data_IF_415983326450
#
_entry.id   IF_415983326450
#
_cell.length_a   1.000
_cell.length_b   1.000
_cell.length_c   1.000
_cell.angle_alpha   90.00
_cell.angle_beta   90.00
_cell.angle_gamma   90.00
#
_symmetry.space_group_name_H-M   'P 1'
#
loop_
_entity.id
_entity.type
_entity.pdbx_description
1 polymer ?
#
# COMPACT_ATOMS: atom_id res chain seq x y z
N UNK A 1 3.81 5.28 -5.63
CA UNK A 1 4.44 4.57 -4.69
C UNK A 1 5.30 3.49 -4.88
N UNK A 2 6.58 4.03 -5.04
CA UNK A 2 7.34 2.69 -5.35
C UNK A 2 7.43 1.93 -4.23
N UNK A 3 6.90 1.14 -3.67
CA UNK A 3 7.17 -0.38 -3.21
C UNK A 3 8.02 -1.36 -3.04
N UNK A 4 8.77 -1.49 -4.69
CA UNK A 4 9.31 -2.24 -5.49
C UNK A 4 11.18 -1.78 -4.89
N UNK A 5 11.19 -0.88 -4.92
CA UNK A 5 12.96 -0.67 -4.32
C UNK A 5 13.52 -0.27 -3.14
N UNK A 6 12.92 0.40 -2.65
CA UNK A 6 13.38 1.20 -1.34
C UNK A 6 13.04 0.26 0.01
N UNK A 7 12.30 -0.44 -0.27
CA UNK A 7 11.51 -0.92 1.67
C UNK A 7 12.91 -2.45 1.11
N UNK A 8 12.55 -3.18 0.24
CA UNK A 8 13.40 -4.19 -0.47
C UNK A 8 14.91 -4.07 0.01
N UNK A 9 15.36 -2.76 -0.45
CA UNK A 9 16.88 -2.45 -0.67
C UNK A 9 17.07 -1.84 1.10
N UNK A 10 16.17 -2.00 1.73
CA UNK A 10 16.38 -2.11 3.37
C UNK A 10 16.75 -3.22 3.66
N UNK A 11 15.74 -4.19 3.55
CA UNK A 11 16.09 -5.32 3.95
C UNK A 11 17.43 -6.53 3.26
N UNK A 12 17.77 -5.35 2.19
CA UNK A 12 19.34 -6.35 1.47
C UNK A 12 20.41 -5.76 1.84
N UNK A 13 20.53 -4.92 3.16
CA UNK A 13 21.82 -4.79 3.81
C UNK A 13 21.78 -4.98 5.08
N UNK A 14 22.28 -6.12 5.53
CA UNK A 14 22.72 -5.69 7.09
C UNK A 14 23.26 -5.09 6.63
N UNK A 15 23.31 -3.62 7.16
CA UNK A 15 24.34 -2.61 7.19
C UNK A 15 24.87 -3.21 9.44
N UNK A 16 25.92 -3.43 9.03
CA UNK A 16 26.74 -4.08 9.78
C UNK A 16 26.52 -3.36 11.18
N UNK A 17 26.17 -2.91 11.57
CA UNK A 17 26.60 -2.32 13.36
C UNK A 17 27.43 -3.18 13.87
N UNK A 18 28.06 -2.40 14.26
CA UNK A 18 29.74 -3.21 14.83
C UNK A 18 28.62 -3.16 16.59
N UNK A 19 28.99 -4.45 17.12
CA UNK A 19 28.26 -4.57 18.63
C UNK A 19 28.79 -3.64 19.76
N UNK A 20 27.81 -3.22 20.65
CA UNK A 20 27.99 -2.72 21.83
C UNK A 20 27.43 -3.93 22.66
N UNK A 21 27.77 -4.28 23.74
CA UNK A 21 27.36 -5.54 24.57
C UNK A 21 26.11 -4.99 25.44
N UNK A 22 24.77 -5.76 25.23
CA UNK A 22 24.32 -5.84 26.68
C UNK A 22 23.59 -6.70 27.00
N UNK A 23 24.32 -7.67 28.21
CA UNK A 23 23.41 -8.46 28.63
C UNK A 23 21.43 -8.38 28.55
N UNK A 24 20.88 -9.78 28.30
CA UNK A 24 20.58 -10.63 29.55
C UNK A 24 18.88 -10.65 29.68
N UNK A 25 18.34 -11.87 29.41
CA UNK A 25 16.81 -12.06 30.10
C UNK A 25 15.73 -11.48 29.63
N UNK A 26 14.78 -11.90 29.17
CA UNK A 26 13.69 -12.38 29.78
C UNK A 26 12.79 -13.69 28.49
N UNK A 27 12.21 -14.36 28.90
CA UNK A 27 11.37 -15.40 28.35
C UNK A 27 9.61 -14.51 28.93
N UNK A 28 9.23 -14.20 27.92
CA UNK A 28 7.19 -14.36 27.72
C UNK A 28 7.13 -15.00 27.20
N UNK A 29 6.24 -15.99 27.08
CA UNK A 29 5.02 -16.34 26.42
C UNK A 29 4.38 -15.62 26.19
N UNK A 30 3.81 -15.14 24.83
CA UNK A 30 2.42 -14.22 24.41
C UNK A 30 1.95 -15.25 23.14
N UNK A 31 0.90 -15.81 24.09
CA UNK A 31 -0.27 -16.07 22.72
C UNK A 31 -1.11 -14.91 22.13
N UNK A 32 -0.57 -14.82 21.64
CA UNK A 32 -1.20 -13.59 20.40
C UNK A 32 -2.40 -13.98 20.03
N UNK A 33 -3.34 -13.77 20.65
CA UNK A 33 -4.70 -14.08 19.55
C UNK A 33 -4.41 -13.17 18.28
N UNK A 34 -3.98 -13.43 17.11
CA UNK A 34 -3.80 -13.03 15.66
C UNK A 34 -5.33 -12.36 15.53
N UNK A 35 -5.54 -11.30 15.31
CA UNK A 35 -6.44 -10.48 14.70
C UNK A 35 -6.76 -11.47 13.46
N UNK A 36 -7.57 -11.98 13.27
CA UNK A 36 -8.49 -13.24 12.36
C UNK A 36 -8.40 -12.25 10.77
N UNK A 37 -7.46 -11.89 10.17
CA UNK A 37 -7.15 -11.55 9.26
C UNK A 37 -7.24 -12.93 8.14
N UNK A 38 -8.43 -13.48 8.36
CA UNK A 38 -8.12 -14.99 7.41
C UNK A 38 -9.14 -14.30 6.28
N UNK A 39 -8.84 -13.95 4.88
CA UNK A 39 -9.20 -13.83 4.06
C UNK A 39 -9.97 -12.51 3.92
N UNK A 40 -9.52 -11.23 4.03
CA UNK A 40 -9.65 -10.21 3.60
C UNK A 40 -10.20 -9.46 2.41
N UNK A 41 -11.82 -10.04 2.19
CA UNK A 41 -12.51 -9.04 1.43
C UNK A 41 -12.04 -7.62 1.51
N UNK A 42 -11.66 -6.74 0.19
CA UNK A 42 -11.50 -5.89 -0.17
C UNK A 42 -12.43 -5.20 1.15
N UNK A 43 -12.12 -4.00 1.62
CA UNK A 43 -13.26 -3.08 2.74
C UNK A 43 -13.87 -2.81 1.24
N UNK A 44 -15.04 -2.74 2.03
CA UNK A 44 -16.41 -2.35 0.86
C UNK A 44 -16.13 -0.63 0.78
N UNK A 45 -16.38 -0.02 -0.50
CA UNK A 45 -15.72 1.26 -0.55
C UNK A 45 -16.75 2.23 0.05
N UNK A 46 -17.00 3.32 0.54
CA UNK A 46 -17.82 4.24 1.11
C UNK A 46 -18.93 5.08 0.52
N UNK A 47 -20.43 5.19 0.93
CA UNK A 47 -21.61 5.18 0.22
C UNK A 47 -20.85 6.82 -0.20
N UNK A 48 -21.66 7.36 -0.94
CA UNK A 48 -21.46 8.87 -1.64
C UNK A 48 -22.28 9.87 -0.66
N UNK A 49 -21.30 9.84 0.27
CA UNK A 49 -21.14 10.95 1.48
C UNK A 49 -20.10 11.26 2.63
N UNK A 50 -20.33 12.60 3.13
CA UNK A 50 -19.29 13.28 3.77
C UNK A 50 -19.00 12.48 4.73
N UNK A 51 -19.93 11.74 5.76
CA UNK A 51 -19.72 11.48 7.16
C UNK A 51 -19.11 9.94 6.67
N UNK A 52 -19.70 9.12 5.74
CA UNK A 52 -19.46 7.88 5.22
C UNK A 52 -17.49 8.07 4.64
N UNK A 53 -17.59 8.74 3.91
CA UNK A 53 -16.25 9.14 3.41
C UNK A 53 -15.09 9.25 4.59
N UNK A 54 -15.62 10.36 5.36
CA UNK A 54 -14.02 10.68 6.69
C UNK A 54 -14.47 9.39 7.26
N UNK A 55 -15.49 8.88 7.83
CA UNK A 55 -15.35 7.53 8.71
C UNK A 55 -14.56 6.14 8.05
N UNK A 56 -14.87 6.54 6.88
CA UNK A 56 -14.51 5.11 5.90
C UNK A 56 -12.35 5.70 6.41
N UNK A 57 -12.38 6.77 5.54
CA UNK A 57 -10.93 6.71 5.84
C UNK A 57 -10.34 6.98 7.26
N UNK A 58 -11.01 7.14 8.34
CA UNK A 58 -10.29 6.93 9.46
C UNK A 58 -10.20 5.67 9.91
N UNK A 59 -11.25 4.74 9.79
CA UNK A 59 -11.21 3.57 9.77
C UNK A 59 -10.18 2.51 8.81
N UNK A 60 -9.69 3.12 7.97
CA UNK A 60 -8.48 2.81 6.92
C UNK A 60 -7.13 3.12 7.27
N UNK A 61 -7.05 4.31 8.22
CA UNK A 61 -5.49 4.38 8.98
C UNK A 61 -5.21 4.34 10.39
N UNK A 62 -6.91 3.58 10.51
CA UNK A 62 -6.51 2.58 12.20
C UNK A 62 -5.89 1.46 11.63
N UNK A 63 -6.75 0.47 10.42
CA UNK A 63 -6.02 -0.87 9.64
C UNK A 63 -4.55 -0.45 9.44
N UNK A 64 -4.07 0.62 8.85
CA UNK A 64 -2.58 1.25 8.45
C UNK A 64 -1.66 0.80 9.32
N UNK A 65 -2.28 1.43 10.14
CA UNK A 65 -1.29 1.54 11.63
C UNK A 65 -1.00 0.22 12.64
N UNK A 66 -2.35 -0.74 12.34
CA UNK A 66 -1.90 -2.00 12.92
C UNK A 66 -1.53 -3.11 11.92
N UNK A 67 -1.46 -3.32 10.81
CA UNK A 67 -0.51 -3.60 9.98
C UNK A 67 0.60 -2.97 9.91
N UNK A 68 1.23 -1.49 10.22
CA UNK A 68 2.61 -1.42 9.83
C UNK A 68 2.86 -2.22 11.32
N UNK A 69 2.46 -2.13 12.80
CA UNK A 69 2.97 -2.32 13.77
C UNK A 69 3.21 -4.09 13.65
N UNK A 70 2.31 -4.89 12.67
CA UNK A 70 2.38 -5.98 12.77
C UNK A 70 3.82 -6.69 11.71
N UNK A 71 3.51 -5.56 10.49
CA UNK A 71 4.83 -6.04 9.81
C UNK A 71 6.12 -5.93 10.39
N UNK A 72 6.50 -4.80 11.20
CA UNK A 72 7.17 -4.68 11.79
C UNK A 72 7.99 -5.39 12.85
N UNK A 73 6.95 -6.27 13.89
CA UNK A 73 6.93 -7.08 14.59
C UNK A 73 7.47 -7.57 13.71
N UNK A 74 6.82 -8.84 12.43
CA UNK A 74 7.38 -10.06 11.60
C UNK A 74 8.65 -9.60 11.12
N UNK A 75 8.75 -8.53 10.60
CA UNK A 75 10.17 -8.11 9.94
C UNK A 75 11.51 -7.93 11.21
N UNK A 76 10.85 -8.02 12.60
CA UNK A 76 12.12 -8.35 13.61
C UNK A 76 12.44 -9.50 13.61
N UNK A 77 11.23 -10.28 13.81
CA UNK A 77 11.87 -11.48 14.46
C UNK A 77 12.85 -12.03 13.40
N UNK A 78 12.19 -11.89 11.29
CA UNK A 78 12.59 -12.39 10.76
C UNK A 78 14.16 -11.76 10.60
N UNK A 79 14.70 -10.61 11.12
CA UNK A 79 15.62 -9.76 11.07
C UNK A 79 16.41 -10.68 12.06
N UNK A 80 16.17 -11.01 12.84
CA UNK A 80 16.79 -11.98 13.71
C UNK A 80 17.45 -13.19 13.47
N UNK A 81 16.58 -13.71 12.49
CA UNK A 81 17.26 -15.12 11.87
C UNK A 81 18.63 -14.79 11.02
N UNK A 82 18.81 -13.27 10.50
CA UNK A 82 19.99 -12.77 9.96
C UNK A 82 20.78 -13.31 11.16
N UNK A 83 20.66 -12.34 12.24
CA UNK A 83 21.54 -11.66 13.26
C UNK A 83 22.22 -13.66 14.11
N UNK A 84 21.40 -14.77 13.72
CA UNK A 84 21.98 -16.14 14.35
C UNK A 84 22.67 -16.47 12.63
N UNK A 85 22.67 -16.18 11.53
CA UNK A 85 23.39 -16.85 10.34
C UNK A 85 25.09 -16.89 11.10
N UNK A 86 25.20 -18.75 10.86
CA UNK A 86 26.73 -18.42 11.08
C UNK A 86 27.13 -18.49 9.50
N UNK A 87 28.39 -17.57 9.47
CA UNK A 87 28.87 -17.61 8.18
C UNK A 87 29.73 -18.83 7.25
N UNK A 88 30.00 -19.37 8.75
CA UNK A 88 30.57 -20.68 7.94
C UNK A 88 29.76 -21.74 7.28
N UNK A 89 28.28 -21.71 7.82
CA UNK A 89 27.67 -22.68 6.81
C UNK A 89 27.21 -22.13 5.38
N UNK A 90 27.44 -20.82 4.94
CA UNK A 90 27.51 -19.92 3.84
C UNK A 90 28.57 -20.48 3.55
N UNK A 91 29.86 -20.90 3.53
CA UNK A 91 31.14 -21.24 2.85
C UNK A 91 30.70 -22.59 2.96
N UNK A 92 30.52 -23.26 3.40
CA UNK A 92 30.27 -24.82 3.74
C UNK A 92 29.24 -25.16 2.18
N UNK A 93 27.60 -24.24 2.31
CA UNK A 93 26.91 -24.76 0.90
C UNK A 93 27.46 -24.54 -0.57
N UNK A 94 28.56 -23.16 -0.55
CA UNK A 94 29.58 -23.32 -1.51
C UNK A 94 30.55 -24.25 -1.91
N UNK A 95 30.95 -24.86 -0.94
CA UNK A 95 32.30 -25.04 -0.74
C UNK A 95 32.67 -26.14 -1.19
N UNK A 96 31.33 -27.43 -0.88
CA UNK A 96 31.76 -28.84 -1.08
C UNK A 96 30.33 -29.67 -1.69
N UNK A 97 30.63 -30.24 -3.08
CA UNK A 97 29.92 -31.17 -3.59
C UNK A 97 28.24 -30.56 -3.83
N UNK A 98 27.82 -29.86 -4.62
CA UNK A 98 27.05 -28.98 -5.01
C UNK A 98 26.63 -29.22 -6.70
N UNK A 99 25.38 -29.91 -6.68
CA UNK A 99 24.92 -30.49 -7.59
C UNK A 99 24.98 -29.57 -8.73
N UNK A 100 25.50 -29.77 -9.98
CA UNK A 100 25.40 -28.04 -10.69
C UNK A 100 24.15 -28.09 -11.20
N UNK A 101 22.93 -29.38 -11.14
CA UNK A 101 22.04 -28.80 -12.21
C UNK A 101 21.41 -27.92 -10.99
N UNK A 102 20.91 -28.25 -9.64
CA UNK A 102 20.50 -27.61 -8.80
C UNK A 102 21.09 -26.54 -8.65
N UNK A 103 22.49 -25.62 -8.86
CA UNK A 103 22.69 -24.38 -8.70
C UNK A 103 22.35 -24.06 -10.37
N UNK A 104 22.04 -24.39 -11.52
CA UNK A 104 21.79 -24.07 -12.33
C UNK A 104 20.35 -23.41 -12.14
N UNK A 105 19.69 -24.57 -11.76
CA UNK A 105 17.70 -24.36 -11.77
C UNK A 105 17.55 -23.01 -10.39
N UNK A 106 18.78 -22.92 -9.57
CA UNK A 106 18.41 -21.60 -8.28
C UNK A 106 18.94 -20.45 -9.08
N UNK A 107 19.76 -20.88 -9.97
CA UNK A 107 20.19 -19.31 -11.06
C UNK A 107 19.27 -19.23 -12.09
N UNK A 108 18.38 -20.04 -12.30
CA UNK A 108 17.84 -19.60 -13.22
C UNK A 108 16.24 -18.96 -12.92
N UNK A 109 16.21 -19.01 -11.32
CA UNK A 109 15.00 -19.01 -10.48
C UNK A 109 14.66 -17.67 -10.11
N UNK A 110 16.84 -17.51 -9.90
CA UNK A 110 16.53 -16.09 -9.58
C UNK A 110 16.62 -14.95 -10.71
N UNK A 111 17.06 -15.50 -11.81
CA UNK A 111 17.12 -14.33 -13.16
C UNK A 111 15.09 -14.33 -13.38
N UNK A 112 14.83 -15.24 -13.08
CA UNK A 112 13.23 -15.23 -13.42
C UNK A 112 12.76 -14.08 -13.07
N UNK A 113 12.87 -14.20 -11.41
CA UNK A 113 12.10 -13.62 -10.72
C UNK A 113 12.92 -12.16 -10.57
N UNK A 114 13.91 -12.00 -11.06
CA UNK A 114 14.73 -10.49 -10.93
C UNK A 114 14.04 -9.68 -12.56
N UNK A 115 13.34 -11.04 -13.50
CA UNK A 115 12.75 -10.36 -14.59
C UNK A 115 11.43 -9.97 -14.14
N UNK A 116 10.49 -10.51 -13.86
CA UNK A 116 9.38 -10.45 -12.99
C UNK A 116 9.33 -8.97 -12.19
N UNK A 117 10.58 -8.92 -11.20
CA UNK A 117 10.24 -7.55 -10.33
C UNK A 117 10.42 -6.28 -11.60
N UNK A 118 10.80 -6.41 -12.60
CA UNK A 118 11.40 -5.12 -13.55
C UNK A 118 10.15 -4.86 -14.24
N UNK A 119 9.54 -6.00 -14.60
CA UNK A 119 8.15 -5.81 -15.45
C UNK A 119 7.12 -5.46 -14.19
N UNK A 120 7.08 -5.66 -13.05
CA UNK A 120 6.42 -5.28 -12.41
C UNK A 120 6.60 -3.62 -12.03
N UNK A 121 7.82 -3.28 -12.01
CA UNK A 121 8.39 -1.99 -11.47
C UNK A 121 7.81 -0.83 -12.89
N UNK A 122 8.37 -1.76 -13.97
CA UNK A 122 7.36 -1.10 -15.52
C UNK A 122 5.95 -0.48 -15.19
N UNK A 123 5.23 -1.86 -14.60
CA UNK A 123 3.54 -1.88 -14.31
C UNK A 123 3.16 -0.64 -13.43
N UNK A 124 3.77 -0.48 -12.83
CA UNK A 124 3.96 0.30 -10.87
C UNK A 124 4.05 1.75 -11.33
N UNK A 125 5.06 2.02 -12.67
CA UNK A 125 5.20 3.43 -13.18
C UNK A 125 4.23 3.80 -14.12
N UNK A 126 3.97 2.88 -15.25
CA UNK A 126 2.73 3.46 -15.36
C UNK A 126 0.94 3.37 -15.10
N UNK A 127 0.69 2.62 -13.69
CA UNK A 127 -0.07 2.86 -12.94
C UNK A 127 0.03 4.52 -12.13
N UNK A 128 0.99 4.52 -11.71
CA UNK A 128 1.65 5.89 -11.36
C UNK A 128 1.53 7.01 -12.41
N UNK A 129 1.54 6.63 -13.71
CA UNK A 129 1.68 7.97 -14.89
C UNK A 129 -0.25 7.82 -14.89
N UNK A 130 -0.69 6.78 -15.07
CA UNK A 130 -1.95 7.32 -15.35
C UNK A 130 -2.94 7.37 -14.14
N UNK A 131 -2.73 7.63 -12.38
CA UNK A 131 -2.94 7.93 -11.48
C UNK A 131 -2.71 9.56 -11.91
N UNK A 132 -1.54 9.82 -12.01
CA UNK A 132 -1.28 11.15 -12.06
C UNK A 132 -2.57 11.99 -13.36
N UNK A 133 -2.06 10.80 -14.69
CA UNK A 133 -3.08 11.64 -15.65
C UNK A 133 -5.04 11.85 -15.08
N UNK A 134 -5.44 11.20 -14.33
CA UNK A 134 -6.62 11.14 -13.81
C UNK A 134 -6.96 12.22 -12.56
N UNK A 135 -5.45 12.47 -11.59
CA UNK A 135 -5.37 13.90 -10.57
C UNK A 135 -5.40 14.95 -12.06
N UNK A 136 -4.57 15.33 -12.93
CA UNK A 136 -4.31 16.48 -13.26
C UNK A 136 -6.00 16.66 -13.44
N UNK A 137 -6.83 15.63 -14.45
CA UNK A 137 -8.08 16.10 -14.72
C UNK A 137 -8.86 16.42 -13.80
N UNK A 138 -8.58 15.95 -12.64
CA UNK A 138 -9.50 16.37 -10.94
C UNK A 138 -9.05 17.41 -11.01
N UNK A 139 -8.03 18.02 -10.99
CA UNK A 139 -7.51 19.24 -10.39
C UNK A 139 -8.15 20.55 -11.75
N UNK A 140 -8.10 20.48 -12.56
CA UNK A 140 -8.62 20.64 -13.66
C UNK A 140 -10.45 21.47 -13.66
N UNK A 141 -10.98 20.66 -13.44
CA UNK A 141 -12.57 20.33 -12.57
C UNK A 141 -12.49 20.88 -11.80
N UNK A 142 -11.64 20.69 -10.60
CA UNK A 142 -11.64 21.50 -9.03
C UNK A 142 -11.17 22.65 -9.16
N UNK A 143 -10.41 23.38 -10.12
CA UNK A 143 -10.25 24.52 -10.33
C UNK A 143 -11.48 25.60 -10.71
N UNK A 144 -11.98 24.71 -12.14
CA UNK A 144 -13.72 25.10 -12.24
C UNK A 144 -14.89 25.10 -11.15
N UNK A 145 -14.64 24.27 -10.39
CA UNK A 145 -15.69 24.25 -9.21
C UNK A 145 -15.27 25.38 -8.25
N UNK A 146 -13.90 25.85 -7.75
CA UNK A 146 -13.65 26.93 -7.01
C UNK A 146 -14.48 28.25 -6.87
N UNK A 147 -14.26 28.66 -7.86
CA UNK A 147 -15.27 29.91 -7.86
C UNK A 147 -16.74 29.69 -7.58
N UNK A 148 -17.19 28.78 -8.71
CA UNK A 148 -18.65 28.66 -7.49
C UNK A 148 -18.58 28.14 -6.84
N UNK A 149 -17.93 27.07 -6.05
CA UNK A 149 -18.12 27.38 -4.23
C UNK A 149 -17.88 28.74 -3.27
N UNK A 150 -16.98 29.72 -4.08
CA UNK A 150 -17.01 30.62 -3.27
C UNK A 150 -18.04 32.01 -3.70
N UNK A 151 -18.55 31.63 -4.67
CA UNK A 151 -19.85 32.37 -4.79
C UNK A 151 -20.82 32.28 -3.80
N UNK A 152 -21.30 30.62 -3.54
CA UNK A 152 -22.04 30.18 -2.74
C UNK A 152 -21.90 30.59 -1.45
N UNK A 153 -20.15 30.51 -0.88
CA UNK A 153 -20.20 30.97 0.59
C UNK A 153 -20.14 32.45 0.48
N UNK A 154 -20.35 33.42 -0.25
CA UNK A 154 -20.38 34.87 -0.58
C UNK A 154 -21.67 35.40 -0.22
N UNK A 155 -22.26 34.30 -0.75
CA UNK A 155 -23.67 34.65 -1.12
C UNK A 155 -24.39 34.37 -0.17
N UNK A 156 -24.49 33.14 0.11
CA UNK A 156 -25.28 32.22 0.92
C UNK A 156 -24.69 32.07 3.10
N UNK A 157 -23.54 32.53 2.85
CA UNK A 157 -23.01 32.65 4.10
C UNK A 157 -22.54 33.73 4.55
N UNK A 158 -21.75 34.68 3.66
CA UNK A 158 -21.78 35.93 3.79
C UNK A 158 -22.48 37.50 3.17
N UNK A 159 -22.33 38.38 3.48
CA UNK A 159 -22.86 39.30 3.47
C UNK A 159 -24.48 39.90 2.91
N UNK A 160 -24.50 39.31 1.41
CA UNK A 160 -25.75 39.04 1.20
C UNK A 160 -26.95 38.21 1.22
N UNK A 161 -26.63 37.64 2.26
CA UNK A 161 -27.78 36.80 2.95
C UNK A 161 -29.47 36.60 2.36
N UNK A 162 -29.17 37.02 0.25
CA UNK A 162 -30.86 37.11 0.22
C UNK A 162 -30.94 36.13 -1.22
N UNK A 163 -31.52 35.04 -1.00
CA UNK A 163 -32.14 33.73 -1.90
C UNK A 163 -30.72 33.31 -2.50
N UNK A 164 -31.03 31.84 -1.76
CA UNK A 164 -29.80 30.93 -2.08
C UNK A 164 -29.30 29.76 -2.79
N UNK A 165 -30.98 29.52 -3.42
CA UNK A 165 -31.47 28.42 -3.66
C UNK A 165 -30.38 27.96 -5.63
N UNK A 166 -29.92 29.00 -5.72
CA UNK A 166 -29.58 29.39 -7.37
C UNK A 166 -28.00 28.71 -7.11
N UNK A 167 -27.13 29.63 -6.44
CA UNK A 167 -26.03 29.47 -5.82
C UNK A 167 -25.96 27.95 -5.23
N UNK A 168 -26.73 27.59 -4.48
CA UNK A 168 -26.26 26.29 -4.06
C UNK A 168 -26.37 24.86 -4.98
N UNK A 169 -27.94 25.26 -5.59
CA UNK A 169 -27.99 24.28 -6.94
C UNK A 169 -26.88 24.00 -7.64
N UNK A 170 -26.61 24.87 -7.91
CA UNK A 170 -24.78 25.40 -9.29
C UNK A 170 -24.29 24.60 -8.48
N UNK A 171 -23.64 24.86 -7.20
CA UNK A 171 -22.59 24.28 -6.49
C UNK A 171 -22.79 22.55 -6.23
N UNK A 172 -23.58 22.32 -5.70
CA UNK A 172 -24.28 21.18 -5.54
C UNK A 172 -24.39 19.85 -6.17
N UNK A 173 -24.46 20.51 -7.62
CA UNK A 173 -24.47 19.98 -9.31
C UNK A 173 -23.26 19.74 -9.62
N UNK A 174 -22.17 20.96 -9.40
CA UNK A 174 -21.06 20.43 -9.98
C UNK A 174 -20.32 19.44 -9.27
N UNK A 175 -20.52 20.26 -8.02
CA UNK A 175 -19.88 18.58 -6.66
C UNK A 175 -20.11 17.11 -7.04
N UNK A 176 -21.18 17.19 -7.22
CA UNK A 176 -21.85 16.01 -7.37
C UNK A 176 -21.32 15.05 -8.95
N UNK A 177 -20.97 15.96 -9.98
CA UNK A 177 -20.57 15.43 -11.47
C UNK A 177 -18.98 15.16 -10.67
N UNK A 178 -18.48 16.18 -10.45
CA UNK A 178 -16.88 15.80 -9.84
C UNK A 178 -17.21 14.42 -9.33
N UNK A 179 -17.66 14.34 -8.18
CA UNK A 179 -17.71 13.17 -7.35
C UNK A 179 -17.93 11.89 -8.20
N UNK A 180 -18.99 11.72 -8.87
CA UNK A 180 -19.66 10.60 -9.70
C UNK A 180 -18.69 10.55 -10.92
N UNK A 181 -17.97 11.40 -11.44
CA UNK A 181 -16.85 11.01 -12.59
C UNK A 181 -15.38 10.39 -12.20
N UNK A 182 -14.91 10.82 -10.72
CA UNK A 182 -13.48 10.41 -10.03
C UNK A 182 -13.99 9.33 -9.20
N UNK A 183 -14.85 9.65 -8.41
CA UNK A 183 -15.06 8.58 -7.24
C UNK A 183 -16.27 7.47 -6.80
N UNK A 184 -17.39 7.73 -7.63
CA UNK A 184 -18.66 6.83 -6.56
C UNK A 184 -19.74 6.35 -8.10
N UNK A 185 -19.30 6.98 -9.37
CA UNK A 185 -19.68 5.99 -10.61
C UNK A 185 -18.96 4.82 -10.95
N UNK A 186 -20.15 4.51 -11.87
CA UNK A 186 -19.90 2.97 -12.31
C UNK A 186 -18.80 2.97 -13.04
N UNK A 187 -18.42 4.35 -13.82
CA UNK A 187 -17.52 4.96 -14.47
C UNK A 187 -16.22 5.43 -14.07
N UNK A 188 -16.36 5.85 -12.56
CA UNK A 188 -15.32 6.69 -11.89
C UNK A 188 -14.13 6.15 -12.12
N UNK A 189 -13.29 7.69 -12.09
CA UNK A 189 -11.59 6.98 -12.96
C UNK A 189 -10.82 6.80 -11.94
N UNK A 190 -11.04 7.07 -10.88
CA UNK A 190 -9.91 6.44 -9.37
C UNK A 190 -10.48 5.18 -9.17
N UNK A 191 -11.92 4.87 -8.74
CA UNK A 191 -12.05 2.73 -8.73
C UNK A 191 -12.04 2.53 -10.02
N UNK A 192 -11.87 2.48 -11.15
CA UNK A 192 -11.37 2.12 -11.99
C UNK A 192 -10.06 2.03 -12.03
N UNK A 193 -9.21 2.70 -12.04
CA UNK A 193 -7.39 2.21 -11.38
C UNK A 193 -7.42 1.57 -10.62
N UNK A 194 -7.81 1.75 -9.26
CA UNK A 194 -7.79 1.47 -8.26
C UNK A 194 -7.75 -0.43 -8.38
N UNK A 195 -9.02 -0.49 -8.67
CA UNK A 195 -9.12 -1.78 -9.17
C UNK A 195 -8.10 -2.71 -9.84
N UNK A 196 -7.61 -2.05 -11.30
CA UNK A 196 -6.63 -2.63 -11.66
C UNK A 196 -5.19 -2.50 -11.50
N UNK A 197 -5.05 -1.48 -10.35
CA UNK A 197 -3.67 -1.99 -9.51
C UNK A 197 -3.73 -2.74 -8.60
N UNK A 198 -4.74 -2.81 -7.52
CA UNK A 198 -5.45 -3.72 -6.68
C UNK A 198 -4.71 -5.28 -7.13
N UNK A 199 -5.18 -5.41 -8.58
CA UNK A 199 -5.43 -7.00 -9.39
C UNK A 199 -4.28 -7.54 -9.94
N UNK A 200 -2.89 -6.34 -9.80
CA UNK A 200 -1.91 -6.20 -10.60
C UNK A 200 -0.67 -6.23 -9.52
N UNK A 201 -0.54 -4.93 -9.07
CA UNK A 201 0.26 -4.67 -8.22
C UNK A 201 0.55 -5.79 -6.83
N UNK A 202 -0.35 -5.30 -6.27
CA UNK A 202 -0.12 -6.16 -4.81
C UNK A 202 -0.02 -7.44 -4.94
N UNK A 203 -0.68 -8.12 -5.66
CA UNK A 203 -0.79 -9.32 -6.15
C UNK A 203 0.58 -9.97 -6.68
N UNK A 204 0.75 -9.71 -7.72
CA UNK A 204 2.28 -9.74 -8.19
C UNK A 204 3.68 -9.77 -7.10
N UNK A 205 2.96 -8.61 -6.34
CA UNK A 205 4.39 -8.39 -5.41
C UNK A 205 4.98 -9.46 -4.49
N UNK A 206 3.71 -9.59 -3.82
CA UNK A 206 3.67 -10.92 -3.03
C UNK A 206 4.33 -12.29 -3.51
N UNK A 207 3.85 -12.49 -4.88
CA UNK A 207 4.48 -13.65 -5.05
C UNK A 207 6.19 -13.29 -5.05
N UNK A 208 6.41 -12.27 -5.79
CA UNK A 208 7.94 -12.15 -5.98
C UNK A 208 8.48 -11.88 -4.58
N UNK A 209 7.90 -11.58 -3.69
CA UNK A 209 8.89 -11.06 -2.17
C UNK A 209 8.57 -12.72 -1.49
N UNK A 210 7.50 -13.88 -1.89
CA UNK A 210 8.05 -15.10 -1.42
C UNK A 210 9.11 -15.66 -2.17
N UNK A 211 8.81 -15.78 -3.35
CA UNK A 211 9.89 -15.92 -3.86
C UNK A 211 11.42 -15.98 -3.76
N UNK A 212 11.63 -14.61 -3.51
CA UNK A 212 12.61 -13.80 -3.09
C UNK A 212 13.37 -14.47 -1.50
N UNK A 213 12.59 -14.60 -0.75
CA UNK A 213 12.64 -14.95 0.45
C UNK A 213 13.09 -16.53 0.30
N UNK A 214 12.63 -17.22 -0.32
CA UNK A 214 12.31 -18.40 -0.92
C UNK A 214 14.31 -19.18 -1.00
N UNK A 215 14.61 -18.54 -2.24
CA UNK A 215 15.91 -18.42 -2.88
C UNK A 215 17.21 -17.81 -1.42
N UNK A 216 16.82 -16.73 -0.59
CA UNK A 216 17.51 -16.75 0.14
C UNK A 216 17.56 -17.36 1.73
N UNK A 217 16.12 -18.35 1.80
CA UNK A 217 16.71 -19.43 2.73
C UNK A 217 17.46 -20.55 2.33
N UNK A 218 17.35 -21.09 1.16
CA UNK A 218 17.78 -21.67 0.35
C UNK A 218 19.52 -21.17 0.29
N UNK A 219 20.53 -19.95 -0.08
CA UNK A 219 21.28 -19.46 0.03
C UNK A 219 21.77 -19.46 1.39
N UNK A 220 21.34 -19.06 2.55
CA UNK A 220 21.24 -19.18 3.77
C UNK A 220 21.20 -20.31 4.66
N UNK A 221 21.00 -21.04 4.25
CA UNK A 221 20.76 -22.43 5.03
C UNK A 221 19.58 -21.99 6.17
N UNK A 222 18.87 -21.02 6.35
CA UNK A 222 17.82 -20.69 7.35
C UNK A 222 16.45 -20.66 6.68
N UNK A 223 15.61 -20.36 7.97
CA UNK A 223 14.19 -20.52 7.58
C UNK A 223 13.30 -19.33 7.77
N UNK A 224 13.12 -18.52 7.45
CA UNK A 224 11.65 -17.49 7.58
C UNK A 224 10.69 -17.72 8.70
N UNK A 225 10.58 -17.39 9.47
CA UNK A 225 9.39 -17.58 10.30
C UNK A 225 8.18 -16.97 9.63
N UNK A 226 8.06 -16.01 9.19
CA UNK A 226 6.83 -15.61 9.21
C UNK A 226 7.07 -15.21 7.38
N UNK A 227 7.96 -15.62 6.30
CA UNK A 227 7.28 -15.52 5.15
C UNK A 227 6.22 -14.97 4.36
N UNK A 228 5.29 -16.02 4.52
CA UNK A 228 3.87 -15.94 3.63
C UNK A 228 2.89 -15.25 4.80
N UNK A 229 3.30 -15.04 5.91
CA UNK A 229 2.32 -13.97 6.32
C UNK A 229 3.21 -12.27 6.56
N UNK A 230 4.22 -12.17 6.22
CA UNK A 230 4.71 -10.71 5.92
C UNK A 230 4.64 -10.64 4.13
N UNK A 231 4.47 -11.05 3.51
CA UNK A 231 4.06 -11.28 1.70
C UNK A 231 2.31 -11.01 2.17
N UNK A 232 1.60 -11.49 2.74
CA UNK A 232 0.31 -11.10 2.72
C UNK A 232 0.37 -10.25 3.70
N UNK A 233 0.62 -9.27 4.78
CA UNK A 233 0.61 -8.15 5.34
C UNK A 233 0.97 -7.12 4.06
N UNK A 234 1.76 -7.28 4.00
CA UNK A 234 2.18 -6.36 3.06
C UNK A 234 1.37 -5.65 1.67
N UNK A 235 0.69 -7.35 1.22
CA UNK A 235 0.12 -7.07 0.60
C UNK A 235 -1.20 -5.74 0.94
N UNK A 236 -2.03 -6.35 1.98
CA UNK A 236 -3.34 -5.66 2.55
C UNK A 236 -2.80 -4.03 2.67
N UNK A 237 -1.26 -4.23 2.96
CA UNK A 237 -0.94 -2.54 3.46
C UNK A 237 -0.50 -1.98 2.36
N UNK A 238 -0.35 -2.07 0.74
CA UNK A 238 -0.20 -1.75 -0.25
C UNK A 238 -1.63 -1.45 -0.92
N UNK A 239 -2.61 -2.51 -0.90
CA UNK A 239 -4.16 -2.26 -0.84
C UNK A 239 -4.71 -0.90 -0.50
N UNK A 240 -4.69 -1.16 0.95
CA UNK A 240 -5.06 0.25 1.89
C UNK A 240 -4.28 1.50 1.96
N UNK A 241 -3.43 1.54 1.32
CA UNK A 241 -2.03 2.59 1.23
C UNK A 241 -3.15 3.44 -0.47
N UNK A 242 -3.22 2.36 -1.48
CA UNK A 242 -3.70 3.12 -2.12
C UNK A 242 -5.52 3.66 -2.42
N UNK A 243 -6.01 2.82 -1.69
CA UNK A 243 -7.61 3.27 -1.35
C UNK A 243 -7.39 4.31 -0.71
N UNK A 244 -6.67 4.66 0.73
CA UNK A 244 -6.01 6.10 1.42
C UNK A 244 -6.18 7.20 0.44
N UNK A 245 -4.55 6.86 -0.48
CA UNK A 245 -4.71 7.28 -1.42
C UNK A 245 -5.51 8.04 -3.01
N UNK A 246 -6.57 7.50 -2.82
CA UNK A 246 -7.80 7.61 -4.08
C UNK A 246 -8.11 8.63 -2.62
N UNK A 247 -9.34 8.52 -2.33
CA UNK A 247 -10.08 8.50 -0.88
C UNK A 247 -9.42 9.94 -0.25
N UNK A 248 -7.87 10.10 -0.78
CA UNK A 248 -7.46 11.13 -0.10
C UNK A 248 -7.37 12.49 -0.65
N UNK A 249 -7.78 11.94 -2.10
CA UNK A 249 -7.13 13.32 -2.63
C UNK A 249 -9.62 13.81 -3.21
N UNK A 250 -10.71 13.32 -2.46
CA UNK A 250 -11.62 13.82 -2.27
C UNK A 250 -11.69 15.37 -1.72
N UNK A 251 -12.15 16.34 -1.95
CA UNK A 251 -12.07 17.37 -0.95
C UNK A 251 -13.72 17.65 -0.87
N UNK A 252 -13.83 17.50 0.58
CA UNK A 252 -15.15 17.65 1.39
C UNK A 252 -15.99 18.58 0.46
N UNK A 253 -16.07 19.91 0.22
CA UNK A 253 -16.40 20.59 0.02
C UNK A 253 -17.31 20.40 -1.54
N UNK A 254 -17.04 19.46 -1.82
CA UNK A 254 -17.72 18.72 -3.10
C UNK A 254 -19.09 18.18 -2.54
N UNK A 255 -19.14 17.65 -1.29
CA UNK A 255 -20.11 17.43 -1.07
C UNK A 255 -21.64 18.43 -0.31
N UNK A 256 -22.75 18.23 -0.87
CA UNK A 256 -23.95 19.09 0.18
C UNK A 256 -23.74 19.20 1.11
N UNK A 257 -24.18 20.79 2.05
CA UNK A 257 -23.96 21.01 3.20
C UNK A 257 -22.49 21.87 3.52
N UNK A 258 -22.54 22.55 4.37
CA UNK A 258 -21.53 23.32 5.31
C UNK A 258 -20.80 22.94 5.85
N UNK A 259 -19.09 23.41 5.55
CA UNK A 259 -17.92 22.62 5.82
C UNK A 259 -17.70 22.78 7.85
#
# INVERSE_FOLDING_TARGET
MIFISTDAEKFFIFEKKPPMKANLLLVVAFLIAVPSFVQAQLPAYPAKSREAVVKFMDDLRVQQESLSNQISEFSKENDKVGENIDPSKITASYGMTQDVNALMERQQRVMDNQARNKELTKKALEFDASYQAILDSLNMDMEAFTPVYTDYVNHCIGIENNSCSGYENKKNQMGDDILTKYFFGNSAKFPGWLSAFIATIPTQSKEVMIELMSIQEESLGVTFPHKADLATLMEQKAIIDAILKVYGEIDMKLFPGFN
#
